data_IF_181738596519
#
_entry.id   IF_181738596519
#
_cell.length_a   1.000
_cell.length_b   1.000
_cell.length_c   1.000
_cell.angle_alpha   90.00
_cell.angle_beta   90.00
_cell.angle_gamma   90.00
#
_symmetry.space_group_name_H-M   'P 1'
#
loop_
_entity.id
_entity.type
_entity.pdbx_description
1 polymer ?
#
# COMPACT_ATOMS: atom_id res chain seq x y z
N UNK A 1 -18.28 4.94 1.17
CA UNK A 1 -17.22 5.83 0.44
C UNK A 1 -16.64 5.37 -0.96
N UNK A 2 -16.76 5.70 -2.21
CA UNK A 2 -16.66 5.80 -3.67
C UNK A 2 -15.35 6.20 -3.69
N UNK A 3 -14.85 5.47 -4.61
CA UNK A 3 -13.47 5.80 -4.84
C UNK A 3 -13.40 6.43 -6.60
N UNK A 4 -13.79 8.23 -6.23
CA UNK A 4 -14.13 8.65 -7.42
C UNK A 4 -13.17 9.91 -7.46
N UNK A 5 -12.68 10.74 -8.52
CA UNK A 5 -12.16 11.96 -8.19
C UNK A 5 -12.00 12.58 -7.07
N UNK A 6 -13.04 13.02 -6.57
CA UNK A 6 -13.52 13.76 -4.83
C UNK A 6 -12.34 13.31 -3.83
N UNK A 7 -12.41 11.94 -3.77
CA UNK A 7 -11.84 11.17 -3.09
C UNK A 7 -10.20 11.16 -3.15
N UNK A 8 -9.93 11.18 -4.65
CA UNK A 8 -8.55 11.49 -4.61
C UNK A 8 -8.06 12.56 -4.18
N UNK A 9 -8.64 13.53 -4.68
CA UNK A 9 -8.40 15.31 -4.47
C UNK A 9 -8.45 15.29 -2.59
N UNK A 10 -8.94 14.42 -1.98
CA UNK A 10 -9.18 14.61 -0.47
C UNK A 10 -8.32 14.19 -0.13
N UNK A 11 -7.68 12.77 -0.58
CA UNK A 11 -6.57 11.88 -0.16
C UNK A 11 -5.19 12.58 -0.28
N UNK A 12 -5.35 13.24 -0.90
CA UNK A 12 -3.97 14.00 -1.98
C UNK A 12 -3.39 15.17 -1.38
N UNK A 13 -5.08 15.99 -0.81
CA UNK A 13 -4.88 17.53 -0.44
C UNK A 13 -4.21 16.67 1.61
N UNK A 14 -5.09 16.50 2.01
CA UNK A 14 -4.83 15.80 3.57
C UNK A 14 -3.73 15.36 3.77
N UNK A 15 -2.80 14.41 2.78
CA UNK A 15 -1.36 13.87 2.48
C UNK A 15 -0.44 14.70 2.74
N UNK A 16 -0.73 16.13 1.42
CA UNK A 16 0.49 17.03 1.50
C UNK A 16 0.19 18.29 2.57
N UNK A 17 -1.15 18.26 3.40
CA UNK A 17 -1.12 19.33 4.25
C UNK A 17 -0.43 18.48 5.70
N UNK A 18 -0.03 16.95 5.40
CA UNK A 18 0.18 16.16 7.20
C UNK A 18 1.71 16.75 7.28
N UNK A 19 2.02 16.90 8.11
CA UNK A 19 3.90 17.54 8.75
C UNK A 19 4.10 16.04 8.62
N UNK A 20 4.71 14.76 8.08
CA UNK A 20 5.42 13.84 8.77
C UNK A 20 6.50 13.83 9.64
N UNK A 21 6.32 13.19 10.21
CA UNK A 21 7.36 12.37 11.46
C UNK A 21 8.20 11.68 11.12
N UNK A 22 9.64 11.73 10.69
CA UNK A 22 10.44 10.61 10.57
C UNK A 22 11.68 10.11 11.85
N UNK A 23 11.28 8.93 12.31
CA UNK A 23 12.11 8.68 13.27
C UNK A 23 13.34 8.76 12.95
N UNK A 24 14.52 8.65 14.00
CA UNK A 24 15.80 8.53 13.59
C UNK A 24 15.86 6.75 13.27
N UNK A 25 16.05 6.81 12.36
CA UNK A 25 16.86 5.64 11.27
C UNK A 25 17.86 4.87 10.91
N UNK A 26 18.88 5.22 11.74
CA UNK A 26 20.16 4.86 11.14
C UNK A 26 20.86 3.72 11.57
N UNK A 27 20.91 2.98 11.15
CA UNK A 27 21.47 1.59 11.48
C UNK A 27 20.52 0.32 11.28
N UNK A 28 18.87 0.94 10.79
CA UNK A 28 17.70 0.29 10.72
C UNK A 28 17.63 0.13 9.22
N UNK A 29 17.19 -1.73 8.43
CA UNK A 29 16.89 -2.09 7.43
C UNK A 29 15.51 -1.17 7.08
N UNK A 30 15.85 -0.60 5.48
CA UNK A 30 14.84 0.48 4.76
C UNK A 30 14.08 -0.33 4.37
N UNK A 31 12.31 -0.27 4.52
CA UNK A 31 11.30 -0.75 3.58
C UNK A 31 10.40 0.29 3.56
N UNK A 32 9.23 -0.28 2.15
CA UNK A 32 8.07 0.88 2.34
C UNK A 32 7.14 -0.29 1.97
N UNK A 33 5.81 -0.01 2.48
CA UNK A 33 4.71 -0.51 2.60
C UNK A 33 3.63 -0.02 1.06
N UNK A 34 2.79 -0.24 0.85
CA UNK A 34 1.87 0.65 -0.02
C UNK A 34 0.23 0.23 -0.13
N UNK A 35 -0.13 1.61 0.42
CA UNK A 35 -1.48 1.74 0.51
C UNK A 35 -2.38 1.89 -0.84
N UNK A 36 -2.80 0.83 -1.07
CA UNK A 36 -3.61 0.92 -2.54
C UNK A 36 -5.11 1.29 -2.66
N UNK A 37 -5.08 2.44 -2.59
CA UNK A 37 -6.94 3.04 -3.10
C UNK A 37 -7.33 2.42 -4.18
N UNK A 38 -8.07 1.49 -4.67
CA UNK A 38 -9.13 1.10 -5.79
C UNK A 38 -10.37 0.85 -5.03
N UNK A 39 -11.15 0.02 -6.52
CA UNK A 39 -12.30 -0.31 -6.49
C UNK A 39 -12.45 -1.89 -5.62
N UNK A 40 -13.35 -1.39 -4.74
CA UNK A 40 -13.96 -2.61 -4.02
C UNK A 40 -14.14 -4.13 -4.92
N UNK A 41 -14.56 -3.49 -6.24
CA UNK A 41 -14.55 -4.41 -7.30
C UNK A 41 -15.83 -5.67 -7.05
N UNK A 42 -15.57 -7.11 -7.24
CA UNK A 42 -16.10 -8.01 -6.92
C UNK A 42 -15.37 -8.55 -5.40
N UNK A 43 -15.07 -7.55 -4.67
CA UNK A 43 -14.44 -7.80 -3.02
C UNK A 43 -13.73 -9.03 -3.27
N UNK A 44 -13.26 -9.39 -2.03
CA UNK A 44 -12.42 -10.53 -1.31
C UNK A 44 -13.76 -11.90 -1.79
N UNK A 45 -12.99 -12.39 -2.25
CA UNK A 45 -13.57 -14.10 -1.98
C UNK A 45 -13.22 -14.91 -0.73
N UNK A 46 -13.70 -14.43 0.49
CA UNK A 46 -13.55 -15.09 1.34
C UNK A 46 -14.55 -15.51 2.42
N UNK A 47 -14.99 -16.58 2.76
CA UNK A 47 -15.35 -17.09 3.67
C UNK A 47 -15.83 -16.66 5.19
N UNK A 48 -16.84 -15.69 4.57
CA UNK A 48 -17.83 -15.35 6.03
C UNK A 48 -17.80 -13.27 6.08
N UNK A 49 -16.94 -13.07 4.91
CA UNK A 49 -16.78 -11.75 4.66
C UNK A 49 -18.13 -11.48 3.17
N UNK A 50 -19.27 -10.32 3.10
CA UNK A 50 -20.24 -10.09 2.49
C UNK A 50 -19.27 -9.71 1.08
N UNK A 51 -19.70 -10.22 -0.23
CA UNK A 51 -19.44 -9.99 -1.55
C UNK A 51 -20.04 -8.80 -2.35
N UNK A 52 -19.97 -8.10 -2.76
CA UNK A 52 -20.28 -7.34 -3.55
C UNK A 52 -20.92 -8.10 -5.02
N UNK A 53 -21.98 -7.47 -5.07
CA UNK A 53 -23.06 -7.90 -6.54
C UNK A 53 -22.65 -6.98 -7.45
N UNK A 54 -21.85 -7.70 -8.25
CA UNK A 54 -21.07 -7.17 -9.66
C UNK A 54 -19.63 -6.07 -8.94
N UNK A 55 -19.58 -5.25 -10.13
CA UNK A 55 -18.54 -4.45 -9.66
C UNK A 55 -18.80 -3.23 -8.97
N UNK A 56 -18.17 -3.23 -7.94
CA UNK A 56 -18.56 -2.10 -6.35
C UNK A 56 -17.26 -1.15 -6.77
N UNK A 57 -17.94 0.09 -6.98
CA UNK A 57 -16.66 0.92 -6.64
C UNK A 57 -16.64 2.25 -5.38
N UNK A 58 -16.74 1.07 -4.38
CA UNK A 58 -16.33 1.39 -2.89
C UNK A 58 -14.83 1.47 -2.54
N UNK A 59 -14.37 2.52 -2.17
CA UNK A 59 -13.30 2.39 -1.94
C UNK A 59 -12.58 1.16 -1.29
N UNK A 60 -11.31 0.69 -1.49
CA UNK A 60 -10.80 -0.57 -1.06
C UNK A 60 -9.52 -0.69 -1.00
N UNK A 61 -8.50 -1.30 -0.09
CA UNK A 61 -7.26 -1.40 0.13
C UNK A 61 -7.10 -2.75 -0.56
N UNK A 62 -6.15 -2.96 -1.23
CA UNK A 62 -5.42 -4.19 -1.91
C UNK A 62 -4.44 -4.60 -0.89
N UNK A 63 -4.60 -6.21 -0.17
CA UNK A 63 -3.67 -6.71 0.56
C UNK A 63 -3.19 -8.12 -0.27
N UNK A 64 -2.55 -8.51 0.72
CA UNK A 64 -1.55 -9.80 -0.06
C UNK A 64 -1.74 -10.75 1.32
N UNK A 65 -1.57 -11.92 0.52
CA UNK A 65 -1.50 -12.91 1.53
C UNK A 65 0.01 -13.68 1.11
N UNK A 66 0.60 -13.73 2.87
CA UNK A 66 1.99 -14.35 2.63
C UNK A 66 1.48 -15.82 2.41
N UNK A 67 2.59 -16.82 1.36
CA UNK A 67 2.39 -17.58 1.14
C UNK A 67 2.83 -18.89 2.21
N UNK A 68 1.68 -20.06 2.09
CA UNK A 68 1.62 -20.66 3.05
C UNK A 68 3.15 -21.48 3.00
N UNK A 69 4.01 -22.25 4.12
CA UNK A 69 5.12 -22.58 3.60
C UNK A 69 6.42 -21.73 3.93
N UNK A 70 6.40 -20.46 3.88
CA UNK A 70 7.76 -19.34 4.10
C UNK A 70 7.30 -19.27 6.03
N UNK A 71 9.09 -19.38 6.37
CA UNK A 71 9.12 -18.84 7.32
C UNK A 71 8.65 -17.43 8.04
N UNK A 72 7.81 -18.10 8.94
CA UNK A 72 7.28 -16.47 9.77
C UNK A 72 6.33 -16.03 8.67
N UNK A 73 5.29 -16.10 9.87
CA UNK A 73 3.80 -14.94 9.49
C UNK A 73 3.00 -15.59 7.88
N UNK A 74 3.50 -17.17 7.76
CA UNK A 74 2.93 -17.81 6.48
C UNK A 74 1.30 -17.89 7.09
N UNK A 75 0.62 -17.20 5.77
CA UNK A 75 -0.55 -17.31 5.62
C UNK A 75 -1.06 -16.40 5.63
N UNK A 76 -0.68 -14.95 6.89
CA UNK A 76 -1.06 -13.57 6.83
C UNK A 76 -1.28 -12.70 6.02
N UNK A 77 -2.09 -11.51 6.61
CA UNK A 77 -2.57 -11.05 5.21
C UNK A 77 -1.73 -9.94 5.70
N UNK A 78 -0.64 -8.79 4.60
CA UNK A 78 -0.05 -7.77 4.69
C UNK A 78 -0.75 -6.88 3.66
N UNK A 79 0.02 -5.89 3.62
CA UNK A 79 -0.15 -4.85 2.43
C UNK A 79 1.55 -5.01 1.55
N UNK A 80 1.16 -4.60 0.69
CA UNK A 80 2.46 -5.20 -0.46
C UNK A 80 3.42 -4.30 0.25
N UNK A 81 4.51 -4.73 -0.30
CA UNK A 81 5.83 -4.04 0.20
C UNK A 81 6.77 -4.83 0.43
N UNK A 82 8.22 -4.20 0.53
CA UNK A 82 9.20 -4.63 0.68
C UNK A 82 10.53 -3.61 1.23
N UNK A 83 12.00 -4.54 1.06
CA UNK A 83 13.04 -3.51 1.20
C UNK A 83 13.57 -2.42 -0.02
N UNK A 84 13.21 -1.17 0.67
CA UNK A 84 14.07 -0.21 -0.19
C UNK A 84 15.84 -0.32 -0.68
N UNK A 85 15.54 -0.64 -1.91
CA UNK A 85 17.02 -0.88 -2.84
C UNK A 85 17.76 0.29 -2.44
N UNK A 86 19.02 -0.08 -2.71
CA UNK A 86 19.96 1.31 -2.48
C UNK A 86 19.41 2.17 -4.19
N UNK A 87 19.77 3.41 -4.05
CA UNK A 87 19.26 4.98 -4.89
C UNK A 87 18.02 4.80 -5.07
N UNK A 88 16.71 3.82 -4.66
CA UNK A 88 15.55 4.38 -4.83
C UNK A 88 14.51 5.22 -3.69
N UNK A 89 13.93 5.94 -3.94
CA UNK A 89 12.89 6.68 -2.93
C UNK A 89 11.87 5.05 -2.09
N UNK A 90 10.97 5.33 -1.24
CA UNK A 90 10.41 4.80 -0.53
C UNK A 90 9.39 4.63 -1.89
N UNK A 91 8.80 5.95 -2.44
CA UNK A 91 7.73 5.84 -3.52
C UNK A 91 7.91 4.88 -5.03
N UNK A 92 9.10 5.02 -5.19
CA UNK A 92 10.23 3.81 -6.40
C UNK A 92 9.97 2.54 -6.05
N UNK A 93 10.03 2.62 -4.63
CA UNK A 93 10.04 0.81 -3.96
C UNK A 93 8.80 0.52 -4.07
N UNK A 94 7.87 1.50 -3.37
CA UNK A 94 6.38 1.01 -3.36
C UNK A 94 5.71 0.58 -4.61
N UNK A 95 5.96 1.43 -5.47
CA UNK A 95 5.58 0.86 -7.10
C UNK A 95 6.47 -0.37 -7.79
N UNK A 96 7.39 -0.25 -7.30
CA UNK A 96 8.31 -1.72 -8.14
C UNK A 96 7.58 -3.04 -7.10
N UNK A 97 7.37 -3.30 -5.78
CA UNK A 97 6.95 -3.74 -5.15
C UNK A 97 5.52 -4.13 -5.16
N UNK A 98 4.68 -3.34 -6.15
CA UNK A 98 3.22 -3.49 -6.51
C UNK A 98 3.32 -3.99 -7.69
N UNK A 99 3.67 -3.95 -8.37
CA UNK A 99 3.87 -4.47 -9.60
C UNK A 99 4.58 -6.22 -9.77
N UNK A 100 5.61 -6.27 -8.78
CA UNK A 100 6.08 -7.54 -8.76
C UNK A 100 5.41 -8.49 -7.81
N UNK A 101 4.93 -7.78 -6.71
CA UNK A 101 3.45 -8.81 -5.96
C UNK A 101 2.38 -9.25 -6.43
N UNK A 102 1.92 -7.71 -7.15
CA UNK A 102 0.23 -8.19 -7.34
C UNK A 102 0.04 -7.84 -9.28
N UNK A 103 1.01 -7.65 -9.49
CA UNK A 103 1.09 -7.72 -10.66
C UNK A 103 0.41 -6.04 -11.67
N UNK A 104 0.42 -5.11 -10.78
CA UNK A 104 -0.49 -3.93 -10.91
C UNK A 104 0.65 -2.51 -10.84
N UNK A 105 0.46 -2.55 -12.44
CA UNK A 105 1.25 -1.15 -13.00
C UNK A 105 1.09 0.41 -12.88
N UNK A 106 1.60 1.05 -11.85
CA UNK A 106 1.01 2.45 -11.87
C UNK A 106 2.17 3.60 -12.04
N UNK A 107 1.92 4.61 -12.04
CA UNK A 107 3.02 5.83 -12.59
C UNK A 107 3.48 6.30 -11.04
N UNK A 108 4.65 7.06 -11.45
CA UNK A 108 4.59 8.18 -10.32
C UNK A 108 3.60 8.93 -9.79
N UNK A 109 2.56 9.17 -11.20
CA UNK A 109 1.39 10.40 -11.24
C UNK A 109 0.21 10.16 -10.08
N UNK A 110 -0.02 8.53 -9.67
CA UNK A 110 -0.55 7.91 -9.21
C UNK A 110 -0.14 7.94 -7.63
N UNK A 111 1.12 7.97 -7.38
CA UNK A 111 1.44 8.23 -5.39
C UNK A 111 1.08 9.59 -5.14
N UNK A 112 -0.11 9.47 -4.20
CA UNK A 112 -1.00 10.60 -3.43
C UNK A 112 0.11 11.16 -2.27
N UNK A 113 1.03 10.51 -2.08
CA UNK A 113 2.17 10.61 -0.58
C UNK A 113 1.95 9.62 0.20
N UNK A 114 2.68 9.96 1.01
CA UNK A 114 3.32 9.10 2.14
C UNK A 114 2.54 9.16 3.43
N UNK A 115 2.85 7.87 4.15
CA UNK A 115 2.59 8.47 6.28
C UNK A 115 3.73 8.59 6.56
N UNK A 116 3.80 8.60 8.04
CA UNK A 116 4.80 8.78 8.72
C UNK A 116 5.76 7.20 9.06
N UNK A 117 6.83 7.30 9.03
CA UNK A 117 7.62 5.88 8.61
C UNK A 117 7.47 5.75 10.23
N UNK A 118 7.56 4.31 10.51
CA UNK A 118 7.48 3.67 12.11
C UNK A 118 8.51 2.66 11.96
N UNK A 119 8.80 2.46 13.13
CA UNK A 119 10.22 1.44 13.54
C UNK A 119 9.41 0.16 14.31
N UNK A 120 9.71 -1.37 13.63
CA UNK A 120 9.34 -2.42 14.01
C UNK A 120 10.46 -2.97 14.66
N UNK A 121 9.91 -3.62 15.48
CA UNK A 121 10.61 -4.33 16.83
C UNK A 121 11.92 -5.57 16.04
N UNK A 122 11.09 -5.75 14.64
CA UNK A 122 12.39 -6.61 14.24
C UNK A 122 13.62 -6.00 13.38
N UNK A 123 13.70 -4.66 13.54
CA UNK A 123 14.96 -3.62 13.13
C UNK A 123 14.48 -2.89 11.81
N UNK A 124 13.35 -2.58 11.33
CA UNK A 124 12.96 -2.04 9.98
C UNK A 124 12.46 -0.57 10.13
N UNK A 125 13.08 0.28 9.63
CA UNK A 125 11.74 1.83 9.19
C UNK A 125 11.03 1.23 8.04
N UNK A 126 10.16 1.34 8.53
CA UNK A 126 9.25 0.83 7.01
C UNK A 126 8.09 2.16 6.75
N UNK A 127 8.45 2.52 5.77
CA UNK A 127 7.40 3.71 5.04
C UNK A 127 6.21 3.27 4.29
N UNK A 128 4.78 4.38 4.73
CA UNK A 128 3.66 3.84 4.20
C UNK A 128 3.91 4.50 2.95
N UNK A 129 3.32 4.59 1.58
CA UNK A 129 3.24 4.94 0.44
C UNK A 129 1.79 4.64 -0.37
N UNK A 130 1.08 5.87 -0.42
CA UNK A 130 -0.67 5.86 -0.53
C UNK A 130 -0.18 5.39 -2.07
N UNK A 131 -1.30 5.00 -3.08
CA UNK A 131 -0.93 4.99 -4.62
C UNK A 131 -2.47 4.92 -4.52
N UNK A 132 -3.07 5.68 -5.57
CA UNK A 132 -4.25 5.66 -6.63
C UNK A 132 -4.75 4.42 -7.68
N UNK A 133 -4.94 3.41 -7.46
CA UNK A 133 -5.44 2.55 -8.32
C UNK A 133 -6.35 3.27 -9.12
N UNK A 134 -6.40 3.15 -10.71
CA UNK A 134 -7.52 3.42 -12.27
C UNK A 134 -8.05 2.64 -12.09
N UNK A 135 -9.12 2.49 -12.51
CA UNK A 135 -10.30 1.68 -12.94
C UNK A 135 -9.57 0.77 -13.92
N UNK A 136 -9.41 -0.37 -13.29
CA UNK A 136 -8.69 -1.42 -14.11
C UNK A 136 -9.64 -2.31 -14.59
#
# INVERSE_FOLDING_TARGET
>A
MQRDDALRALVASRLAAWQLHAPDAAGLKQAAVVLVVADEGRGAQLRGLRQARGWSTQAALILTRRAKGLSGHAGQWALPGGRIDAGETPEQTALRELQEEVGLQLQPDDVLGRLDTFITRSGYAITPVVVWAGAA
#
